data_IF_170566489891
#
_entry.id   IF_170566489891
#
_cell.length_a   1.000
_cell.length_b   1.000
_cell.length_c   1.000
_cell.angle_alpha   90.00
_cell.angle_beta   90.00
_cell.angle_gamma   90.00
#
_symmetry.space_group_name_H-M   'P 1'
#
loop_
_entity.id
_entity.type
_entity.pdbx_description
1 polymer ?
#
# COMPACT_ATOMS: atom_id res chain seq x y z
N UNK A 1 -33.80 2.24 38.64
CA UNK A 1 -33.65 2.86 37.46
C UNK A 1 -33.24 2.28 35.94
N UNK A 2 -34.07 1.29 35.61
CA UNK A 2 -33.75 0.70 34.23
C UNK A 2 -34.44 1.27 33.07
N UNK A 3 -33.40 1.28 32.31
CA UNK A 3 -33.69 1.96 30.88
C UNK A 3 -33.41 1.46 29.88
N UNK A 4 -34.62 0.67 29.51
CA UNK A 4 -34.52 -0.19 27.86
C UNK A 4 -34.20 0.57 26.47
N UNK A 5 -33.03 0.12 26.02
CA UNK A 5 -33.13 0.76 24.83
C UNK A 5 -33.66 0.11 23.49
N UNK A 6 -34.90 0.71 22.86
CA UNK A 6 -35.26 -0.19 21.71
C UNK A 6 -34.40 0.17 20.56
N UNK A 7 -33.85 -0.69 19.88
CA UNK A 7 -33.54 -0.45 18.22
C UNK A 7 -34.02 -0.21 17.21
N UNK A 8 -34.50 0.63 16.52
CA UNK A 8 -35.87 0.68 15.00
C UNK A 8 -34.63 0.82 14.27
N UNK A 9 -34.97 -0.62 13.36
CA UNK A 9 -34.36 -0.65 12.11
C UNK A 9 -35.24 -0.25 10.96
N UNK A 10 -35.09 1.13 10.29
CA UNK A 10 -35.48 1.41 9.18
C UNK A 10 -34.77 1.01 7.91
N UNK A 11 -35.89 -0.07 7.13
CA UNK A 11 -35.37 -0.73 5.75
C UNK A 11 -36.76 -0.20 4.94
N UNK A 12 -36.12 1.10 3.73
CA UNK A 12 -37.19 1.98 2.72
C UNK A 12 -36.98 1.05 1.27
N UNK A 13 -37.57 -0.03 1.15
CA UNK A 13 -37.39 -0.08 -0.79
C UNK A 13 -38.36 0.54 -1.39
N UNK A 14 -37.70 1.34 -2.43
CA UNK A 14 -38.40 1.88 -3.28
C UNK A 14 -38.43 1.49 -5.00
N UNK A 15 -39.37 0.71 -5.02
CA UNK A 15 -39.79 -0.10 -6.59
C UNK A 15 -40.36 0.86 -7.59
N UNK A 16 -40.03 1.26 -8.78
CA UNK A 16 -40.48 1.90 -9.79
C UNK A 16 -39.82 1.87 -10.79
N UNK A 17 -40.68 1.52 -12.49
CA UNK A 17 -40.87 0.45 -13.31
C UNK A 17 -41.74 1.65 -14.27
N UNK A 18 -41.38 1.34 -15.06
CA UNK A 18 -42.47 1.61 -16.94
C UNK A 18 -42.19 3.02 -17.50
N UNK A 19 -42.12 2.61 -18.42
CA UNK A 19 -41.35 4.07 -19.87
C UNK A 19 -40.46 3.93 -21.25
N UNK A 20 -42.01 2.91 -21.46
CA UNK A 20 -41.22 2.23 -23.10
C UNK A 20 -41.10 3.54 -24.15
N UNK A 21 -39.92 3.94 -24.83
CA UNK A 21 -40.53 3.09 -26.56
C UNK A 21 -38.93 3.75 -27.21
N UNK A 22 -38.26 3.57 -28.47
CA UNK A 22 -39.32 2.78 -29.71
C UNK A 22 -37.88 2.27 -30.28
N UNK A 23 -37.80 0.72 -30.40
CA UNK A 23 -37.45 -0.37 -32.23
C UNK A 23 -36.26 0.90 -33.02
N UNK A 24 -35.34 -0.13 -32.93
CA UNK A 24 -35.13 -0.55 -34.27
C UNK A 24 -34.36 -1.89 -34.34
N UNK A 25 -34.70 -3.19 -35.17
CA UNK A 25 -34.16 -4.06 -35.10
C UNK A 25 -32.92 -4.67 -35.92
N UNK A 26 -31.76 -5.37 -35.49
CA UNK A 26 -31.68 -6.52 -36.61
C UNK A 26 -30.90 -6.47 -37.63
N UNK A 27 -29.82 -6.23 -38.12
CA UNK A 27 -29.29 -7.26 -39.06
C UNK A 27 -27.67 -8.25 -38.75
N UNK A 28 -27.62 -9.28 -38.87
CA UNK A 28 -26.46 -9.76 -39.35
C UNK A 28 -26.17 -10.04 -41.05
N UNK A 29 -24.96 -9.42 -41.35
CA UNK A 29 -24.41 -10.03 -42.70
C UNK A 29 -23.10 -10.60 -42.78
N UNK A 30 -23.17 -11.51 -43.31
CA UNK A 30 -21.20 -12.00 -43.53
C UNK A 30 -21.42 -12.25 -45.00
N UNK A 31 -20.32 -12.96 -45.87
CA UNK A 31 -19.44 -13.08 -46.52
C UNK A 31 -19.17 -12.12 -47.69
N UNK A 32 -18.46 -11.24 -48.29
CA UNK A 32 -18.13 -12.18 -49.17
C UNK A 32 -16.14 -12.28 -49.43
N UNK A 33 -15.72 -12.58 -50.42
CA UNK A 33 -14.50 -13.54 -50.37
C UNK A 33 -12.65 -12.81 -52.20
N UNK A 34 -12.02 -12.17 -51.70
CA UNK A 34 -10.80 -12.58 -52.67
C UNK A 34 -11.38 -12.54 -54.19
N UNK A 35 -10.13 -12.35 -55.19
CA UNK A 35 -9.02 -12.85 -54.62
C UNK A 35 -7.58 -12.44 -55.45
N UNK A 36 -6.14 -13.40 -55.51
CA UNK A 36 -4.88 -12.97 -56.17
C UNK A 36 -3.99 -12.46 -55.40
N UNK A 37 -2.47 -12.29 -55.63
CA UNK A 37 -2.03 -12.94 -56.01
C UNK A 37 -0.61 -13.84 -55.25
N UNK A 38 -0.60 -15.47 -54.98
CA UNK A 38 1.15 -15.73 -55.62
C UNK A 38 2.49 -15.59 -54.86
N UNK A 39 3.33 -16.37 -55.01
CA UNK A 39 3.39 -17.17 -54.64
C UNK A 39 4.36 -17.97 -53.88
N UNK A 40 5.12 -19.38 -53.58
CA UNK A 40 5.97 -20.29 -53.10
C UNK A 40 6.53 -20.51 -51.39
N UNK A 41 7.26 -21.82 -50.97
CA UNK A 41 6.72 -22.77 -51.17
C UNK A 41 7.47 -23.93 -50.14
N UNK A 42 6.85 -24.80 -49.59
CA UNK A 42 7.24 -25.87 -48.78
C UNK A 42 8.39 -25.62 -47.84
N UNK A 43 8.23 -26.65 -46.73
CA UNK A 43 7.77 -27.37 -46.31
C UNK A 43 8.67 -28.08 -45.24
N UNK A 44 7.58 -28.27 -44.31
CA UNK A 44 8.43 -29.44 -43.07
C UNK A 44 7.43 -29.53 -42.00
N UNK A 45 7.64 -31.10 -41.43
CA UNK A 45 6.56 -31.44 -40.83
C UNK A 45 6.73 -32.02 -39.27
N UNK A 46 5.51 -32.31 -38.61
CA UNK A 46 5.38 -32.97 -37.14
C UNK A 46 5.81 -31.38 -35.93
N UNK A 47 5.21 -31.94 -35.00
CA UNK A 47 4.20 -32.83 -33.96
C UNK A 47 2.82 -32.39 -33.34
N UNK A 48 2.30 -33.18 -33.40
CA UNK A 48 0.89 -32.95 -33.03
C UNK A 48 0.82 -33.86 -31.68
N UNK A 49 1.08 -32.93 -30.67
CA UNK A 49 0.56 -33.70 -29.31
C UNK A 49 -0.37 -32.95 -28.37
N UNK A 50 -1.80 -33.20 -28.45
CA UNK A 50 -2.56 -32.84 -27.66
C UNK A 50 -3.33 -34.01 -27.32
N UNK A 51 -2.18 -34.29 -25.78
CA UNK A 51 -2.89 -35.43 -24.46
C UNK A 51 -3.34 -34.43 -23.33
N UNK A 52 -4.96 -34.75 -23.65
CA UNK A 52 -5.53 -34.32 -22.42
C UNK A 52 -5.51 -34.77 -20.93
N UNK A 53 -5.61 -33.92 -19.74
CA UNK A 53 -5.98 -33.97 -18.26
C UNK A 53 -5.26 -34.53 -17.72
N UNK A 54 -5.09 -34.25 -16.83
CA UNK A 54 -5.00 -34.76 -15.33
C UNK A 54 -3.86 -34.13 -14.54
N UNK A 55 -3.76 -33.59 -13.37
CA UNK A 55 -4.24 -33.42 -11.85
C UNK A 55 -3.84 -32.09 -11.07
N UNK A 56 -5.47 -32.04 -10.59
CA UNK A 56 -5.90 -30.80 -10.26
C UNK A 56 -5.98 -31.01 -8.51
N UNK A 57 -4.26 -31.09 -7.71
CA UNK A 57 -4.57 -30.59 -6.37
C UNK A 57 -3.03 -30.00 -6.26
N UNK A 58 -3.48 -28.68 -5.89
CA UNK A 58 -2.59 -27.91 -4.63
C UNK A 58 -2.65 -26.27 -5.07
N UNK A 59 -3.36 -26.08 -5.99
CA UNK A 59 -3.53 -24.33 -5.69
C UNK A 59 -4.78 -23.82 -5.24
N UNK A 60 -5.33 -24.70 -4.23
CA UNK A 60 -6.28 -23.93 -3.05
C UNK A 60 -6.52 -23.63 -2.04
N UNK A 61 -4.89 -23.57 -1.18
CA UNK A 61 -4.99 -22.84 0.04
C UNK A 61 -4.19 -21.32 -0.07
N UNK A 62 -3.06 -21.42 -0.90
CA UNK A 62 -2.74 -19.94 -0.84
C UNK A 62 -3.38 -18.67 -1.21
N UNK A 63 -4.71 -18.73 -1.61
CA UNK A 63 -5.37 -17.85 -2.44
C UNK A 63 -5.52 -17.04 -1.00
N UNK A 64 -6.00 -17.79 0.13
CA UNK A 64 -6.73 -16.80 1.56
C UNK A 64 -5.26 -15.93 1.92
N UNK A 65 -4.43 -16.40 2.78
CA UNK A 65 -3.47 -15.33 3.39
C UNK A 65 -2.79 -14.88 2.43
N UNK A 66 -2.06 -15.42 1.17
CA UNK A 66 -1.44 -14.89 0.46
C UNK A 66 -1.86 -13.59 -0.10
N UNK A 67 -3.39 -13.62 -0.43
CA UNK A 67 -3.79 -12.60 -1.35
C UNK A 67 -4.44 -11.62 0.25
N UNK A 68 -4.70 -11.60 1.12
CA UNK A 68 -4.97 -10.83 2.40
C UNK A 68 -3.77 -9.88 2.44
N UNK A 69 -2.36 -10.27 2.73
CA UNK A 69 -1.22 -10.28 2.57
C UNK A 69 -1.28 -9.31 1.75
N UNK A 70 -1.08 -9.10 0.35
CA UNK A 70 -1.03 -8.68 -0.79
C UNK A 70 -1.89 -7.13 -0.72
N UNK A 71 -3.22 -7.11 -0.19
CA UNK A 71 -3.98 -6.44 -0.38
C UNK A 71 -4.04 -5.44 1.04
N UNK A 72 -3.78 -5.96 2.43
CA UNK A 72 -2.80 -5.18 3.28
C UNK A 72 -1.62 -4.57 2.74
N UNK A 73 -0.71 -4.75 2.03
CA UNK A 73 0.54 -4.26 1.88
C UNK A 73 0.14 -3.09 1.79
N UNK A 74 -0.67 -2.23 1.16
CA UNK A 74 -0.57 -0.92 0.65
C UNK A 74 -0.82 -0.27 2.38
N UNK A 75 -1.30 -0.46 2.98
CA UNK A 75 -2.28 -0.15 5.00
C UNK A 75 -0.38 -0.79 5.29
N UNK A 76 0.25 -1.33 5.35
CA UNK A 76 1.57 -1.88 6.30
C UNK A 76 2.28 -1.00 6.57
N UNK A 77 2.58 -0.70 4.51
CA UNK A 77 3.80 0.66 4.58
C UNK A 77 3.70 1.54 5.30
N UNK A 78 2.09 2.07 4.26
CA UNK A 78 1.98 3.72 4.31
C UNK A 78 1.02 4.29 5.40
N UNK A 79 0.62 3.45 6.21
CA UNK A 79 -0.18 3.98 8.06
C UNK A 79 0.76 4.21 8.47
N UNK A 80 2.29 3.21 8.71
CA UNK A 80 2.89 4.33 9.69
C UNK A 80 4.08 5.63 8.83
N UNK A 81 4.48 5.53 7.89
CA UNK A 81 4.24 7.00 7.38
C UNK A 81 3.09 8.38 7.64
N UNK A 82 1.78 7.91 7.32
CA UNK A 82 1.09 8.91 7.36
C UNK A 82 1.37 9.32 9.32
N UNK A 83 1.10 8.45 10.02
CA UNK A 83 1.41 8.15 11.33
C UNK A 83 2.14 9.69 12.08
N UNK A 84 3.68 9.00 11.19
CA UNK A 84 4.97 9.73 11.95
C UNK A 84 5.09 11.22 11.71
N UNK A 85 4.25 11.57 9.94
CA UNK A 85 4.19 12.96 9.34
C UNK A 85 2.88 13.48 10.18
N UNK A 86 2.36 12.94 10.71
CA UNK A 86 0.63 13.37 11.26
C UNK A 86 1.08 13.81 13.05
N UNK A 87 2.68 12.91 13.69
CA UNK A 87 2.87 13.65 14.92
C UNK A 87 3.72 14.43 14.77
N UNK A 88 4.62 14.65 13.24
CA UNK A 88 5.15 16.28 13.06
C UNK A 88 4.82 16.95 13.27
N UNK A 89 3.37 16.85 12.47
CA UNK A 89 2.45 18.34 11.87
C UNK A 89 1.92 18.56 13.44
N UNK A 90 1.56 17.35 14.37
CA UNK A 90 0.84 17.86 15.67
C UNK A 90 2.38 18.50 16.63
N UNK A 91 3.25 17.72 16.36
CA UNK A 91 3.88 18.55 17.55
C UNK A 91 3.87 20.17 17.09
N UNK A 92 4.36 20.36 16.05
CA UNK A 92 3.58 21.89 15.66
C UNK A 92 2.99 22.61 15.98
N UNK A 93 1.82 22.15 16.29
CA UNK A 93 0.28 22.61 16.72
C UNK A 93 0.60 22.77 18.53
N UNK A 94 1.32 21.96 18.84
CA UNK A 94 2.10 21.84 20.20
C UNK A 94 2.81 22.62 20.68
N UNK A 95 3.81 23.21 19.52
CA UNK A 95 4.86 24.55 19.99
C UNK A 95 4.34 25.45 19.93
N UNK A 96 3.15 25.86 18.72
CA UNK A 96 2.48 27.27 18.79
C UNK A 96 1.03 26.60 19.99
N UNK A 97 0.75 26.07 20.64
CA UNK A 97 -0.17 26.12 21.91
C UNK A 97 0.03 24.83 22.58
N UNK A 98 0.55 24.36 23.45
CA UNK A 98 0.65 23.21 23.79
C UNK A 98 -0.86 22.75 25.31
N UNK A 99 -1.76 21.89 24.65
CA UNK A 99 -2.76 21.12 25.35
C UNK A 99 -2.72 19.99 25.32
N UNK A 100 -3.03 18.97 26.45
CA UNK A 100 -3.06 17.83 26.85
C UNK A 100 -3.20 16.61 25.83
N UNK A 101 -4.10 17.01 25.23
CA UNK A 101 -5.28 16.46 23.74
C UNK A 101 -4.18 16.58 22.62
N UNK A 102 -3.94 17.28 22.14
CA UNK A 102 -2.46 17.27 21.14
C UNK A 102 -1.32 16.71 21.87
N UNK A 103 -0.89 16.44 22.88
CA UNK A 103 0.14 15.93 23.76
C UNK A 103 -0.19 14.37 23.68
N UNK A 104 -1.28 14.00 23.70
CA UNK A 104 -1.73 12.56 23.81
C UNK A 104 -1.77 12.20 22.38
N UNK A 105 -2.28 13.31 21.51
CA UNK A 105 -2.68 12.54 20.11
C UNK A 105 -1.14 12.22 19.39
N UNK A 106 -0.31 13.09 19.55
CA UNK A 106 1.50 13.06 19.31
C UNK A 106 1.74 11.50 19.93
N UNK A 107 1.45 11.52 21.11
CA UNK A 107 1.90 10.21 21.92
C UNK A 107 1.60 9.23 20.79
N UNK A 108 -0.25 8.90 20.83
CA UNK A 108 -0.29 7.88 20.24
C UNK A 108 -0.14 7.42 18.85
N UNK A 109 -0.04 8.66 17.75
CA UNK A 109 0.47 9.02 16.56
C UNK A 109 2.02 7.97 16.59
N UNK A 110 2.90 8.57 17.84
CA UNK A 110 4.16 8.22 17.59
C UNK A 110 4.16 6.32 17.91
N UNK A 111 3.53 6.25 19.01
CA UNK A 111 3.32 4.90 18.77
C UNK A 111 3.01 3.44 18.14
N UNK A 112 1.79 3.84 17.37
CA UNK A 112 1.72 3.28 15.97
C UNK A 112 2.54 3.48 14.97
N UNK A 113 2.80 4.36 14.80
CA UNK A 113 3.82 4.86 13.49
C UNK A 113 5.32 4.38 13.85
N UNK A 114 6.18 4.33 14.78
CA UNK A 114 7.33 3.23 15.13
C UNK A 114 6.65 1.46 15.52
N UNK A 115 5.35 1.42 15.70
CA UNK A 115 5.38 -0.47 15.41
C UNK A 115 4.87 -0.42 14.13
N UNK A 116 4.56 0.18 13.97
CA UNK A 116 4.43 0.20 12.03
C UNK A 116 5.79 0.26 11.20
N UNK A 117 6.30 0.83 11.65
CA UNK A 117 7.54 1.24 10.79
C UNK A 117 8.80 0.05 11.21
N UNK A 118 8.41 -0.90 12.44
CA UNK A 118 9.60 -1.87 12.71
C UNK A 118 8.88 -2.98 11.87
N UNK A 119 6.85 -3.12 11.45
CA UNK A 119 6.51 -4.25 10.71
C UNK A 119 6.64 -3.90 8.89
N UNK A 120 7.08 -2.93 8.63
CA UNK A 120 7.14 -2.28 7.32
C UNK A 120 9.02 -2.58 6.88
N UNK A 121 9.61 -2.17 8.42
CA UNK A 121 11.24 -2.83 7.73
C UNK A 121 11.34 -4.33 7.89
N UNK A 122 10.53 -5.26 8.74
CA UNK A 122 10.18 -6.51 8.73
C UNK A 122 9.87 -7.32 7.07
N UNK A 123 8.99 -5.93 6.49
CA UNK A 123 8.26 -6.79 5.39
C UNK A 123 9.69 -6.55 4.68
N UNK A 124 10.09 -5.51 4.51
CA UNK A 124 11.14 -4.82 3.59
C UNK A 124 12.27 -6.37 3.59
N UNK A 125 12.91 -6.15 4.79
CA UNK A 125 13.84 -7.85 4.84
C UNK A 125 13.41 -9.07 4.35
N UNK A 126 11.79 -9.38 4.45
CA UNK A 126 11.29 -10.83 3.96
C UNK A 126 11.04 -10.55 2.28
N UNK A 127 10.61 -8.77 1.56
CA UNK A 127 10.49 -9.08 0.22
C UNK A 127 11.99 -8.63 -0.10
N UNK A 128 13.17 -8.50 -0.01
CA UNK A 128 14.19 -8.38 -0.92
C UNK A 128 15.42 -9.66 -0.45
N UNK A 129 15.08 -10.32 0.65
CA UNK A 129 15.41 -11.50 1.24
C UNK A 129 16.64 -10.72 1.85
N UNK A 130 17.93 -11.53 2.62
CA UNK A 130 19.17 -10.79 3.62
C UNK A 130 20.16 -10.61 1.91
N UNK A 131 19.58 -10.56 0.89
CA UNK A 131 20.54 -9.93 0.02
C UNK A 131 21.03 -8.59 0.05
N UNK A 132 22.42 -8.27 0.47
CA UNK A 132 23.14 -6.95 0.40
C UNK A 132 22.93 -6.51 -1.07
N UNK A 133 23.23 -6.85 -2.50
CA UNK A 133 23.31 -6.27 -3.43
C UNK A 133 21.81 -5.30 -3.58
N UNK A 134 22.03 -4.49 -4.58
CA UNK A 134 21.25 -3.18 -5.37
C UNK A 134 22.41 -1.93 -5.30
N UNK A 135 21.81 -1.33 -6.62
CA UNK A 135 22.35 0.01 -7.01
C UNK A 135 22.31 1.01 -5.45
N UNK A 136 22.76 2.31 -6.04
CA UNK A 136 23.28 3.09 -4.71
C UNK A 136 21.62 3.55 -4.08
N UNK A 137 20.83 3.51 -5.04
CA UNK A 137 19.33 4.02 -4.69
C UNK A 137 18.57 3.07 -3.97
N UNK A 138 18.67 1.76 -4.40
CA UNK A 138 18.15 0.74 -3.19
C UNK A 138 19.28 0.09 -1.96
N UNK A 139 20.55 0.75 -1.87
CA UNK A 139 21.17 0.65 -0.43
C UNK A 139 20.62 2.08 0.31
N UNK A 140 20.83 2.75 0.01
CA UNK A 140 20.20 4.25 0.33
C UNK A 140 18.68 4.17 1.34
N UNK A 141 17.63 3.55 0.19
CA UNK A 141 16.45 3.16 0.69
C UNK A 141 16.18 2.03 1.98
N UNK A 142 16.63 1.34 1.74
CA UNK A 142 16.85 -0.06 2.83
C UNK A 142 17.69 0.60 3.98
N UNK A 143 18.90 1.16 4.50
CA UNK A 143 19.66 1.57 4.93
C UNK A 143 19.10 3.29 6.15
N UNK A 144 18.27 4.19 5.07
CA UNK A 144 17.70 4.77 5.29
C UNK A 144 15.90 4.20 6.67
N UNK A 145 15.64 2.97 5.74
CA UNK A 145 14.43 2.48 6.15
C UNK A 145 14.82 1.76 7.41
N UNK A 146 15.79 1.58 7.67
CA UNK A 146 16.45 1.10 8.94
C UNK A 146 16.50 2.11 9.95
N UNK A 147 17.10 2.47 9.91
CA UNK A 147 16.95 4.33 10.70
C UNK A 147 16.02 4.98 11.02
N UNK A 148 14.75 4.80 10.04
CA UNK A 148 13.45 5.64 10.23
C UNK A 148 12.96 4.75 11.37
N UNK A 149 13.11 3.28 11.34
CA UNK A 149 12.58 2.17 11.84
C UNK A 149 12.71 2.62 14.03
N UNK A 150 14.60 2.50 13.53
CA UNK A 150 15.22 2.58 14.86
C UNK A 150 15.10 4.29 15.66
N UNK A 151 15.26 5.01 14.78
CA UNK A 151 14.41 6.29 15.69
C UNK A 151 13.18 6.14 15.98
N UNK A 152 12.32 6.00 15.51
CA UNK A 152 10.65 5.71 15.44
C UNK A 152 10.90 5.20 17.35
N UNK A 153 11.21 4.15 17.58
CA UNK A 153 11.76 3.08 18.37
C UNK A 153 12.30 4.60 19.63
N UNK A 154 13.12 4.66 19.55
CA UNK A 154 14.16 5.97 20.11
C UNK A 154 13.29 7.30 20.96
N UNK A 155 11.98 7.83 19.69
CA UNK A 155 11.14 8.68 19.39
C UNK A 155 9.97 8.35 20.68
N UNK A 156 9.68 6.94 20.58
CA UNK A 156 8.34 6.38 21.48
C UNK A 156 8.93 6.07 22.97
N UNK A 157 10.45 5.66 22.82
CA UNK A 157 10.99 5.90 23.96
C UNK A 157 11.03 6.71 25.28
N UNK A 158 11.55 7.64 24.22
CA UNK A 158 11.64 9.23 24.71
C UNK A 158 9.85 9.55 25.00
N UNK A 159 8.92 9.39 24.07
CA UNK A 159 7.53 9.57 24.72
C UNK A 159 7.36 8.99 25.80
N UNK A 160 7.41 8.01 25.97
CA UNK A 160 7.37 6.96 27.20
C UNK A 160 7.84 7.66 28.32
N UNK A 161 9.10 7.96 28.98
CA UNK A 161 10.05 8.27 29.31
C UNK A 161 9.31 9.76 30.60
N UNK A 162 8.17 10.39 29.41
CA UNK A 162 7.97 11.53 30.28
C UNK A 162 8.12 12.93 30.15
N UNK A 163 9.30 12.82 29.60
CA UNK A 163 10.72 14.47 29.71
C UNK A 163 9.97 15.67 29.89
N UNK A 164 10.43 16.14 30.59
CA UNK A 164 10.71 17.42 31.04
C UNK A 164 11.20 18.47 29.76
N UNK A 165 12.06 17.76 28.97
CA UNK A 165 12.33 18.40 27.86
C UNK A 165 12.16 17.85 26.95
N UNK A 166 11.30 19.14 25.98
CA UNK A 166 10.12 18.45 24.95
C UNK A 166 11.49 18.77 23.87
N UNK A 167 12.73 19.40 23.92
CA UNK A 167 13.91 19.30 22.85
C UNK A 167 14.23 18.30 22.33
N UNK A 168 14.55 17.64 23.41
CA UNK A 168 14.86 15.98 23.09
C UNK A 168 14.30 15.12 22.26
N UNK A 169 12.62 14.94 22.45
CA UNK A 169 11.74 14.86 21.14
C UNK A 169 11.19 15.07 20.13
N UNK A 170 12.08 16.18 19.94
CA UNK A 170 11.43 17.43 18.35
C UNK A 170 12.97 17.15 17.61
N UNK A 171 14.05 16.68 18.25
CA UNK A 171 15.46 16.54 17.68
C UNK A 171 15.10 15.28 17.02
N UNK A 172 14.04 14.16 17.53
CA UNK A 172 14.22 12.87 17.14
C UNK A 172 12.95 12.77 15.67
N UNK A 173 11.93 13.56 16.36
CA UNK A 173 10.73 13.89 15.49
C UNK A 173 11.12 14.43 13.95
N UNK A 174 11.68 15.13 13.86
CA UNK A 174 11.77 15.99 12.66
C UNK A 174 12.79 15.38 12.20
N UNK A 175 13.86 15.07 12.15
CA UNK A 175 14.70 14.20 11.61
C UNK A 175 14.03 12.64 10.99
N UNK A 176 13.21 12.18 11.51
CA UNK A 176 12.15 11.23 11.19
C UNK A 176 11.52 11.62 10.54
N UNK A 177 10.83 12.63 10.51
CA UNK A 177 9.34 13.24 9.24
C UNK A 177 10.79 13.47 7.48
N UNK A 178 11.33 14.48 7.89
CA UNK A 178 12.47 14.56 6.96
C UNK A 178 12.72 13.24 6.20
N UNK A 179 13.35 12.35 7.43
CA UNK A 179 14.15 10.97 6.81
C UNK A 179 12.49 10.15 5.75
N UNK A 180 11.67 10.15 6.41
CA UNK A 180 10.34 9.57 5.25
C UNK A 180 10.20 10.19 4.55
N UNK A 181 10.22 12.05 4.54
CA UNK A 181 9.90 12.57 2.45
C UNK A 181 10.97 11.94 1.85
N UNK A 182 12.36 11.77 2.04
CA UNK A 182 13.81 11.40 1.26
C UNK A 182 13.17 9.84 1.28
N UNK A 183 12.39 8.90 1.65
CA UNK A 183 12.37 7.45 2.05
C UNK A 183 10.98 7.45 0.88
N UNK A 184 10.22 8.25 0.83
CA UNK A 184 9.09 8.24 -0.34
C UNK A 184 9.87 8.44 -1.89
N UNK A 185 10.73 9.45 -1.81
CA UNK A 185 11.28 9.58 -2.75
C UNK A 185 12.62 8.68 -3.83
N UNK A 186 12.76 8.00 -2.54
CA UNK A 186 13.67 6.57 -2.95
C UNK A 186 12.97 5.66 -3.41
N UNK A 187 11.81 5.83 -2.96
CA UNK A 187 10.88 4.53 -2.78
C UNK A 187 10.47 4.65 -4.34
N UNK A 188 9.84 5.77 -4.83
CA UNK A 188 9.29 6.24 -6.24
C UNK A 188 10.80 5.94 -6.78
N UNK A 189 11.68 6.03 -7.04
CA UNK A 189 13.13 6.02 -7.81
C UNK A 189 13.02 4.37 -8.13
N UNK A 190 12.82 3.91 -7.34
CA UNK A 190 12.62 2.31 -6.88
C UNK A 190 11.48 1.54 -8.17
N UNK A 191 10.53 2.29 -7.72
CA UNK A 191 9.21 1.84 -9.07
C UNK A 191 8.81 2.40 -10.09
N UNK A 192 9.40 3.36 -10.31
CA UNK A 192 9.33 4.04 -11.84
C UNK A 192 10.54 4.55 -12.45
N UNK A 193 12.03 4.59 -12.01
CA UNK A 193 13.42 5.22 -12.35
C UNK A 193 13.75 6.39 -11.67
N UNK A 194 15.01 6.53 -12.38
CA UNK A 194 15.76 7.71 -11.60
C UNK A 194 15.38 8.51 -12.06
N UNK A 195 15.17 9.95 -11.14
CA UNK A 195 14.51 11.28 -11.53
C UNK A 195 13.23 10.75 -12.23
N UNK A 196 11.94 10.23 -11.29
CA UNK A 196 10.90 10.09 -12.06
C UNK A 196 9.89 11.03 -11.86
N UNK A 197 10.04 12.19 -11.20
CA UNK A 197 9.32 13.57 -10.65
C UNK A 197 9.89 14.40 -11.48
N UNK A 198 11.12 14.38 -12.43
CA UNK A 198 11.88 15.55 -13.13
C UNK A 198 11.83 17.17 -12.77
N UNK A 199 12.68 16.78 -10.90
CA UNK A 199 13.05 17.73 -10.70
C UNK A 199 14.39 18.25 -11.54
#
# INVERSE_FOLDING_TARGET
MFLLFSATIAFAHGDEKHGEENTRAVASEAVRAQPGHDMEAMGGAAVSEETTQGHDTEQVESGGIAGVLKSLHPATVHFPIALLLMAALTELFVMARRTPEREAAVKIMIYGGAAGAVVAALFGWIHTGLWFGGDTVMQLHRWNGMLIAALSLVAAWIAFQNPQSRLAFRLTLFPIAALLIAQGYMGGELAHGLNHLKL
#
